data_IF_966267720348
#
_entry.id   IF_966267720348
#
_cell.length_a   1.000
_cell.length_b   1.000
_cell.length_c   1.000
_cell.angle_alpha   90.00
_cell.angle_beta   90.00
_cell.angle_gamma   90.00
#
_symmetry.space_group_name_H-M   'P 1'
#
loop_
_entity.id
_entity.type
_entity.pdbx_description
1 polymer ?
#
# COMPACT_ATOMS: atom_id res chain seq x y z
N UNK A 1 7.72 9.70 -38.04
CA UNK A 1 6.40 9.68 -38.39
C UNK A 1 6.16 8.49 -38.56
N UNK A 2 4.71 8.19 -37.65
CA UNK A 2 4.52 6.53 -37.10
C UNK A 2 3.58 6.55 -38.21
N UNK A 3 3.54 5.59 -39.62
CA UNK A 3 2.42 5.00 -40.33
C UNK A 3 1.58 4.64 -39.54
N UNK A 4 0.20 5.13 -39.88
CA UNK A 4 -0.69 4.34 -38.83
C UNK A 4 -1.99 5.78 -37.75
N UNK A 5 -1.53 6.91 -37.81
CA UNK A 5 -2.22 8.00 -36.94
C UNK A 5 -3.79 8.22 -37.62
N UNK A 6 -4.74 8.58 -37.28
CA UNK A 6 -5.85 8.78 -37.67
C UNK A 6 -5.64 10.17 -38.50
N UNK A 7 -6.38 10.64 -39.64
CA UNK A 7 -6.68 11.80 -39.72
C UNK A 7 -6.92 12.78 -38.52
N UNK A 8 -8.40 12.55 -37.35
CA UNK A 8 -9.03 12.57 -36.87
C UNK A 8 -7.71 13.58 -35.31
N UNK A 9 -6.94 12.42 -35.13
CA UNK A 9 -5.97 12.45 -34.43
C UNK A 9 -4.62 13.36 -34.56
N UNK A 10 -4.39 13.45 -35.61
CA UNK A 10 -3.79 14.76 -36.45
C UNK A 10 -4.47 16.42 -36.33
N UNK A 11 -5.79 16.06 -36.84
CA UNK A 11 -6.05 17.40 -36.35
C UNK A 11 -6.63 17.73 -34.99
N UNK A 12 -6.93 17.11 -33.61
CA UNK A 12 -6.29 17.10 -32.86
C UNK A 12 -5.34 17.99 -32.48
N UNK A 13 -4.23 17.43 -32.67
CA UNK A 13 -2.55 17.59 -32.34
C UNK A 13 -2.63 19.26 -33.19
N UNK A 14 -2.80 19.14 -34.31
CA UNK A 14 -2.43 20.82 -34.89
C UNK A 14 -3.29 21.65 -34.26
N UNK A 15 -4.88 21.29 -33.81
CA UNK A 15 -5.23 22.89 -33.25
C UNK A 15 -4.79 22.86 -32.00
N UNK A 16 -4.70 21.81 -31.07
CA UNK A 16 -3.93 22.00 -29.78
C UNK A 16 -2.57 22.91 -29.54
N UNK A 17 -2.13 22.43 -31.00
CA UNK A 17 -0.25 23.34 -30.92
C UNK A 17 -0.90 24.47 -31.82
N UNK A 18 -2.16 24.64 -31.98
CA UNK A 18 -2.72 26.10 -32.76
C UNK A 18 -3.11 27.01 -31.13
N UNK A 19 -3.85 26.37 -30.19
CA UNK A 19 -4.63 27.28 -29.36
C UNK A 19 -3.07 27.51 -28.25
N UNK A 20 -2.55 26.38 -28.15
CA UNK A 20 -0.97 26.77 -27.01
C UNK A 20 -0.52 27.86 -27.94
N UNK A 21 -0.19 28.09 -29.09
CA UNK A 21 0.45 29.61 -29.58
C UNK A 21 -0.26 30.81 -29.36
N UNK A 22 -1.65 30.43 -29.35
CA UNK A 22 -2.49 32.01 -28.70
C UNK A 22 -2.35 31.90 -27.42
N UNK A 23 -2.34 30.86 -26.18
CA UNK A 23 -2.10 31.34 -24.90
C UNK A 23 -1.06 31.25 -24.44
N UNK A 24 0.14 31.23 -25.16
CA UNK A 24 1.43 31.97 -24.77
C UNK A 24 1.80 33.47 -25.25
N UNK A 25 0.51 33.92 -26.09
CA UNK A 25 0.83 35.31 -26.34
C UNK A 25 -0.54 35.66 -26.17
N UNK A 26 -1.62 35.44 -25.41
CA UNK A 26 -2.28 36.01 -24.24
C UNK A 26 -1.84 36.82 -22.71
N UNK A 27 -2.12 38.19 -22.95
CA UNK A 27 -1.51 38.94 -21.90
C UNK A 27 -2.16 38.89 -20.19
N UNK A 28 -2.72 37.40 -20.37
CA UNK A 28 -3.74 36.60 -19.08
C UNK A 28 -2.97 36.40 -18.28
N UNK A 29 -1.67 36.26 -18.31
CA UNK A 29 -0.79 35.23 -17.68
C UNK A 29 -0.80 33.62 -17.13
N UNK A 30 -1.39 33.04 -18.48
CA UNK A 30 -2.04 31.43 -18.55
C UNK A 30 -0.95 30.63 -18.29
N UNK A 31 -1.11 29.39 -17.68
CA UNK A 31 0.06 28.56 -17.12
C UNK A 31 -0.58 27.37 -17.80
N UNK A 32 0.29 26.87 -19.38
CA UNK A 32 -0.40 25.53 -19.41
C UNK A 32 0.82 24.76 -18.60
N UNK A 33 0.36 23.34 -18.11
CA UNK A 33 1.21 22.53 -17.11
C UNK A 33 1.04 20.92 -17.92
N UNK A 34 2.17 20.31 -18.67
CA UNK A 34 1.96 19.05 -19.09
C UNK A 34 2.77 18.11 -18.29
N UNK A 35 1.71 16.75 -18.03
CA UNK A 35 2.69 15.98 -17.10
C UNK A 35 2.59 14.42 -18.05
N UNK A 36 3.68 13.41 -18.38
CA UNK A 36 3.74 12.26 -19.07
C UNK A 36 4.94 11.89 -18.58
N UNK A 37 5.11 10.07 -18.28
CA UNK A 37 5.69 9.05 -17.96
C UNK A 37 6.50 8.40 -18.89
N UNK A 38 5.83 9.39 -20.59
CA UNK A 38 6.98 8.65 -21.46
C UNK A 38 7.53 9.62 -22.25
N UNK A 39 8.61 10.81 -21.69
CA UNK A 39 8.72 12.08 -22.41
C UNK A 39 8.96 11.75 -24.22
N UNK A 40 9.50 10.81 -24.66
CA UNK A 40 10.37 10.38 -25.60
C UNK A 40 9.37 10.23 -26.67
N UNK A 41 8.06 9.47 -26.17
CA UNK A 41 7.41 9.46 -26.85
C UNK A 41 6.31 10.81 -27.72
N UNK A 42 6.96 12.15 -27.07
CA UNK A 42 6.00 12.85 -27.16
C UNK A 42 6.35 13.46 -28.55
N UNK A 43 5.37 13.98 -29.51
CA UNK A 43 5.80 14.80 -30.73
C UNK A 43 6.76 16.04 -30.48
N UNK A 44 8.05 15.84 -31.36
CA UNK A 44 8.50 16.99 -31.45
C UNK A 44 7.97 18.70 -31.33
N UNK A 45 6.70 18.77 -32.09
CA UNK A 45 6.26 19.61 -32.57
C UNK A 45 5.77 20.26 -31.13
N UNK A 46 4.99 19.31 -29.99
CA UNK A 46 4.44 19.47 -28.45
C UNK A 46 5.58 19.70 -28.03
N UNK A 47 6.80 18.86 -28.15
CA UNK A 47 7.83 18.46 -26.79
C UNK A 47 8.38 20.55 -26.96
N UNK A 48 8.29 21.35 -28.48
CA UNK A 48 9.05 22.44 -28.57
C UNK A 48 8.28 23.72 -28.08
N UNK A 49 6.87 23.55 -27.85
CA UNK A 49 5.81 23.98 -27.23
C UNK A 49 6.11 24.43 -25.55
N UNK A 50 6.61 23.10 -24.60
CA UNK A 50 6.91 23.24 -23.41
C UNK A 50 8.28 23.86 -23.27
N UNK A 51 8.99 24.91 -23.38
CA UNK A 51 10.13 25.78 -23.22
C UNK A 51 10.60 25.04 -21.86
N UNK A 52 10.04 25.28 -20.38
CA UNK A 52 10.10 24.29 -19.26
C UNK A 52 10.31 23.41 -19.10
N UNK A 53 11.08 21.92 -18.99
CA UNK A 53 10.90 20.90 -18.55
C UNK A 53 11.86 20.56 -17.34
N UNK A 54 10.76 19.85 -16.93
CA UNK A 54 11.22 18.95 -15.00
C UNK A 54 11.31 18.22 -14.96
N UNK A 55 12.57 17.23 -14.71
CA UNK A 55 12.82 15.75 -14.77
C UNK A 55 12.06 15.42 -12.84
N UNK A 56 11.22 15.02 -13.02
CA UNK A 56 10.85 13.88 -11.90
C UNK A 56 11.77 12.91 -11.04
N UNK A 57 12.63 12.64 -10.49
CA UNK A 57 13.38 11.07 -10.59
C UNK A 57 12.86 10.25 -9.55
N UNK A 58 13.08 9.12 -9.43
CA UNK A 58 12.33 8.21 -8.71
C UNK A 58 12.72 8.81 -7.33
N UNK A 59 11.87 8.42 -5.96
CA UNK A 59 11.84 9.25 -4.79
C UNK A 59 13.26 8.46 -4.02
N UNK A 60 13.76 9.84 -3.57
CA UNK A 60 14.89 9.26 -2.30
C UNK A 60 14.54 8.69 -1.40
N UNK A 61 15.84 7.89 -0.31
CA UNK A 61 15.52 7.25 0.87
C UNK A 61 14.29 7.92 2.22
N UNK A 62 14.69 9.39 2.37
CA UNK A 62 13.63 9.96 3.21
C UNK A 62 12.29 10.49 2.74
N UNK A 63 12.25 10.36 1.23
CA UNK A 63 11.02 10.73 0.48
C UNK A 63 10.41 9.98 0.70
N UNK A 64 10.81 8.20 0.70
CA UNK A 64 9.87 7.26 0.62
C UNK A 64 9.30 7.11 1.96
N UNK A 65 10.50 7.39 2.83
CA UNK A 65 9.67 7.22 4.17
C UNK A 65 8.82 8.10 4.50
N UNK A 66 8.80 9.39 4.37
CA UNK A 66 7.28 9.94 4.07
C UNK A 66 6.65 9.80 3.39
N UNK A 67 6.85 8.99 2.35
CA UNK A 67 5.40 8.52 1.37
C UNK A 67 4.80 7.27 1.94
N UNK A 68 5.70 6.46 2.49
CA UNK A 68 5.06 5.29 3.62
C UNK A 68 4.19 6.13 4.79
N UNK A 69 4.70 6.69 5.69
CA UNK A 69 3.87 7.61 6.52
C UNK A 69 2.73 8.04 5.88
N UNK A 70 2.92 8.98 5.04
CA UNK A 70 1.31 9.46 3.94
C UNK A 70 0.45 8.16 3.84
N UNK A 71 1.26 7.48 3.20
CA UNK A 71 0.09 6.66 2.73
C UNK A 71 -1.05 5.24 3.66
N UNK A 72 0.32 5.33 4.50
CA UNK A 72 -0.22 4.49 5.77
C UNK A 72 -1.32 5.17 6.55
N UNK A 73 -1.55 6.44 6.75
CA UNK A 73 -2.60 7.77 6.98
C UNK A 73 -2.65 7.40 9.04
N UNK A 74 -3.83 7.23 9.21
CA UNK A 74 -4.21 6.85 10.02
C UNK A 74 -4.67 5.39 10.79
N UNK A 75 -4.08 4.75 9.95
CA UNK A 75 -3.98 3.16 10.61
C UNK A 75 -3.47 2.84 11.37
N UNK A 76 -4.12 2.18 12.59
CA UNK A 76 -3.59 1.64 13.68
C UNK A 76 -2.47 0.88 13.68
N UNK A 77 -1.19 1.62 14.15
CA UNK A 77 0.04 1.22 14.02
C UNK A 77 0.85 1.09 14.64
N UNK A 78 1.99 0.77 14.95
CA UNK A 78 3.38 0.36 15.88
C UNK A 78 4.41 1.11 15.56
N UNK A 79 4.44 1.95 14.38
CA UNK A 79 5.60 2.06 13.76
C UNK A 79 6.09 3.43 14.36
N UNK A 80 7.80 3.43 14.54
CA UNK A 80 8.31 4.62 15.08
C UNK A 80 9.04 4.87 13.90
N UNK A 81 9.29 6.72 13.89
CA UNK A 81 10.07 7.09 12.77
C UNK A 81 11.47 6.75 12.14
N UNK A 82 12.77 6.03 13.35
CA UNK A 82 13.31 5.38 12.76
C UNK A 82 12.81 3.92 12.04
N UNK A 83 11.72 3.34 12.00
CA UNK A 83 11.16 2.45 10.90
C UNK A 83 10.93 2.73 10.16
N UNK A 84 10.09 3.68 9.57
CA UNK A 84 10.13 4.26 8.71
C UNK A 84 11.22 5.06 7.98
N UNK A 85 12.33 5.41 8.42
CA UNK A 85 13.15 5.52 7.56
C UNK A 85 13.95 4.57 7.17
N UNK A 86 14.47 3.27 8.17
CA UNK A 86 14.30 2.19 7.45
C UNK A 86 14.39 1.23 6.47
N UNK A 87 12.37 1.68 6.65
CA UNK A 87 11.59 0.77 5.14
C UNK A 87 12.02 1.85 4.08
N UNK A 88 12.15 3.65 4.27
CA UNK A 88 12.63 3.89 3.16
C UNK A 88 13.88 3.77 2.13
N UNK A 89 14.95 2.71 3.16
CA UNK A 89 15.75 2.58 2.65
C UNK A 89 15.94 1.28 2.16
N UNK A 90 15.21 0.64 2.87
CA UNK A 90 15.09 -0.75 1.89
C UNK A 90 14.24 -0.84 0.22
N UNK A 91 13.15 0.13 0.63
CA UNK A 91 12.75 0.20 -0.51
C UNK A 91 12.90 1.14 -1.85
N UNK A 92 14.72 0.86 -1.78
CA UNK A 92 15.33 1.50 -2.71
C UNK A 92 15.20 1.45 -4.41
N UNK A 93 14.59 2.17 -5.18
CA UNK A 93 14.36 2.13 -6.56
C UNK A 93 13.07 2.06 -6.68
N UNK A 94 11.87 2.16 -5.74
CA UNK A 94 10.67 1.72 -5.51
C UNK A 94 9.79 3.21 -6.12
N UNK A 95 8.96 2.94 -6.90
CA UNK A 95 8.44 4.17 -7.64
C UNK A 95 7.12 4.62 -6.32
N UNK A 96 6.74 5.51 -6.48
CA UNK A 96 5.59 6.26 -5.28
C UNK A 96 4.10 5.33 -5.33
N UNK A 97 3.89 4.52 -6.85
CA UNK A 97 2.94 4.02 -6.76
C UNK A 97 3.49 2.63 -6.54
N UNK A 98 4.62 1.91 -6.58
CA UNK A 98 5.05 0.81 -5.42
C UNK A 98 5.13 1.14 -4.42
N UNK A 99 5.57 2.47 -3.64
CA UNK A 99 5.19 1.91 -1.86
C UNK A 99 3.76 2.14 -1.70
N UNK A 100 2.65 2.95 -2.91
CA UNK A 100 1.30 2.67 -2.10
C UNK A 100 0.81 1.68 -2.24
N UNK A 101 1.21 0.59 -3.60
CA UNK A 101 0.95 -1.12 -2.92
C UNK A 101 1.52 -1.48 -1.79
N UNK A 102 2.94 -0.95 -1.66
CA UNK A 102 3.51 -1.91 -0.18
C UNK A 102 2.79 -1.54 0.89
N UNK A 103 2.55 -0.49 0.84
CA UNK A 103 1.45 -0.30 1.86
C UNK A 103 -0.08 -0.76 2.21
N UNK A 104 -0.54 -0.72 1.05
CA UNK A 104 -1.90 -1.80 1.03
C UNK A 104 -1.81 -3.07 1.65
N UNK A 105 -0.60 -3.98 0.91
CA UNK A 105 0.10 -4.75 1.40
C UNK A 105 -0.09 -4.94 3.15
N UNK A 106 0.88 -3.98 3.18
CA UNK A 106 0.89 -4.59 5.15
C UNK A 106 0.21 -4.07 5.73
N UNK A 107 -0.88 -3.26 5.25
CA UNK A 107 -2.33 -2.77 6.24
C UNK A 107 -3.20 -4.33 6.22
N UNK A 108 -2.98 -5.06 5.00
CA UNK A 108 -4.14 -6.41 4.66
C UNK A 108 -3.26 -7.09 5.25
N UNK A 109 -1.86 -7.59 5.88
CA UNK A 109 -1.23 -8.55 6.70
C UNK A 109 -1.96 -9.03 8.22
N UNK A 110 -2.13 -8.08 8.85
CA UNK A 110 -2.93 -8.24 10.49
C UNK A 110 -4.37 -9.06 9.84
N UNK A 111 -5.48 -8.72 8.83
CA UNK A 111 -6.35 -9.57 8.70
C UNK A 111 -6.15 -10.93 8.29
N UNK A 112 -4.39 -11.15 7.38
CA UNK A 112 -4.35 -12.17 7.09
C UNK A 112 -3.80 -13.10 7.92
N UNK A 113 -3.85 -12.16 8.81
CA UNK A 113 -3.19 -13.12 10.24
C UNK A 113 -4.61 -13.75 10.69
N UNK A 114 -5.37 -12.67 10.90
CA UNK A 114 -6.92 -13.37 11.57
C UNK A 114 -7.65 -14.52 10.74
N UNK A 115 -7.27 -14.56 9.40
CA UNK A 115 -7.40 -15.56 8.92
C UNK A 115 -6.83 -17.06 8.70
N UNK A 116 -5.49 -16.76 8.75
CA UNK A 116 -4.84 -17.81 9.44
C UNK A 116 -4.59 -18.54 10.87
N UNK A 117 -5.09 -17.63 11.67
CA UNK A 117 -5.18 -17.95 13.17
C UNK A 117 -6.18 -19.44 13.51
N UNK A 118 -5.54 -20.04 14.11
CA UNK A 118 -6.48 -20.97 15.10
C UNK A 118 -6.56 -21.13 16.37
N UNK A 119 -6.69 -20.42 17.15
CA UNK A 119 -7.01 -19.67 18.08
C UNK A 119 -7.32 -18.10 18.19
N UNK A 120 -8.11 -17.69 19.35
CA UNK A 120 -8.28 -16.51 19.18
C UNK A 120 -8.22 -16.55 20.85
N UNK A 121 -7.98 -14.88 21.81
CA UNK A 121 -7.99 -14.76 23.02
C UNK A 121 -8.72 -13.51 22.83
N UNK A 122 -9.63 -14.02 24.50
CA UNK A 122 -10.18 -12.28 24.45
C UNK A 122 -9.29 -11.15 24.71
N UNK A 123 -9.35 -9.97 24.84
CA UNK A 123 -8.70 -8.95 24.66
C UNK A 123 -9.78 -7.68 25.03
N UNK A 124 -9.87 -7.24 26.75
CA UNK A 124 -10.50 -6.18 27.07
C UNK A 124 -10.24 -4.36 26.47
N UNK A 125 -11.30 -3.87 25.33
CA UNK A 125 -10.60 -2.89 24.36
C UNK A 125 -12.11 -2.22 24.84
N UNK A 126 -11.75 -0.52 25.41
CA UNK A 126 -12.99 0.25 25.31
C UNK A 126 -13.69 -0.57 26.68
N UNK A 127 -14.08 -0.99 27.63
CA UNK A 127 -14.88 -1.69 27.92
C UNK A 127 -15.72 -3.29 27.60
N UNK A 128 -15.40 -3.23 26.02
CA UNK A 128 -15.76 -4.74 25.27
C UNK A 128 -14.83 -5.75 24.98
N UNK A 129 -15.47 -6.79 24.99
CA UNK A 129 -14.25 -7.61 24.67
C UNK A 129 -14.92 -7.96 23.64
N UNK A 130 -12.80 -8.30 22.80
CA UNK A 130 -12.87 -8.76 21.50
C UNK A 130 -12.21 -9.63 21.40
N UNK A 131 -12.00 -10.48 20.21
CA UNK A 131 -11.44 -11.65 20.27
C UNK A 131 -9.98 -11.32 19.17
N UNK A 132 -8.81 -11.65 19.77
CA UNK A 132 -7.44 -10.83 19.05
C UNK A 132 -6.73 -12.26 18.95
N UNK A 133 -6.33 -12.06 17.43
CA UNK A 133 -5.70 -13.80 17.10
C UNK A 133 -4.54 -14.02 17.84
N UNK A 134 -3.98 -15.52 18.20
CA UNK A 134 -2.75 -15.97 19.02
C UNK A 134 -2.12 -15.80 17.65
N UNK A 135 -0.55 -15.39 17.91
CA UNK A 135 0.34 -15.02 16.99
C UNK A 135 0.99 -16.54 16.86
N UNK A 136 1.06 -17.14 17.69
CA UNK A 136 1.48 -18.93 18.17
C UNK A 136 0.35 -20.07 18.37
N UNK A 137 0.75 -21.05 17.87
CA UNK A 137 -0.19 -21.98 18.00
C UNK A 137 0.83 -23.41 18.23
N UNK A 138 0.28 -23.74 19.39
CA UNK A 138 -0.54 -23.70 20.43
C UNK A 138 0.19 -21.86 21.05
N UNK A 139 -0.83 -21.51 21.77
CA UNK A 139 -0.71 -19.75 22.48
C UNK A 139 0.15 -20.13 23.36
N UNK A 140 -0.27 -21.28 24.68
CA UNK A 140 0.75 -21.72 25.56
C UNK A 140 0.93 -23.16 25.55
N UNK A 141 1.92 -23.26 27.04
CA UNK A 141 2.49 -24.96 26.66
C UNK A 141 1.25 -26.00 27.12
N UNK A 142 0.19 -25.37 27.60
CA UNK A 142 -0.91 -25.64 28.10
C UNK A 142 -2.11 -26.47 27.02
N UNK A 143 -2.33 -25.16 26.02
CA UNK A 143 -3.20 -25.47 25.01
C UNK A 143 -2.92 -26.86 24.44
N UNK A 144 -3.96 -27.63 23.77
CA UNK A 144 -4.09 -28.99 23.28
C UNK A 144 -2.86 -28.34 22.29
N UNK A 145 -2.58 -29.77 22.02
CA UNK A 145 -1.07 -29.81 20.92
C UNK A 145 -2.25 -30.45 19.46
N UNK A 146 -2.71 -31.15 19.44
CA UNK A 146 -3.56 -32.14 18.14
C UNK A 146 -4.26 -30.98 17.61
N UNK A 147 -4.57 -31.11 16.26
CA UNK A 147 -5.02 -29.87 15.62
C UNK A 147 -6.08 -30.93 14.51
N UNK A 148 -5.61 -32.02 14.08
CA UNK A 148 -6.03 -32.93 13.23
C UNK A 148 -7.77 -33.32 13.71
N UNK A 149 -8.85 -33.01 13.06
CA UNK A 149 -10.01 -32.78 12.53
C UNK A 149 -10.61 -32.88 14.42
N UNK A 150 -10.48 -32.58 15.06
CA UNK A 150 -11.01 -32.01 16.36
C UNK A 150 -12.53 -31.04 16.32
N UNK A 151 -13.63 -31.01 16.46
CA UNK A 151 -14.11 -29.55 16.47
C UNK A 151 -13.80 -28.72 17.34
N UNK A 152 -13.92 -27.41 16.81
CA UNK A 152 -13.52 -26.24 18.09
C UNK A 152 -13.81 -26.58 19.15
N UNK A 153 -13.01 -26.90 20.00
CA UNK A 153 -13.28 -26.51 21.63
C UNK A 153 -13.67 -25.39 21.73
N UNK A 154 -15.33 -25.23 22.37
CA UNK A 154 -15.36 -24.28 23.00
C UNK A 154 -14.83 -23.49 24.26
N UNK A 155 -14.42 -24.15 24.99
CA UNK A 155 -13.96 -23.99 26.31
C UNK A 155 -12.34 -23.08 26.14
N UNK A 156 -12.35 -22.42 26.76
CA UNK A 156 -11.33 -21.59 26.80
C UNK A 156 -10.08 -21.66 27.52
N UNK A 157 -8.87 -22.05 27.10
CA UNK A 157 -7.34 -22.54 27.82
C UNK A 157 -7.66 -22.06 29.21
N UNK A 158 -7.54 -22.69 30.18
CA UNK A 158 -7.55 -22.36 31.79
C UNK A 158 -6.11 -21.33 32.17
N UNK A 159 -5.33 -21.75 31.49
CA UNK A 159 -3.82 -20.81 31.25
C UNK A 159 -3.74 -19.56 30.69
N UNK A 160 -4.41 -18.99 29.73
CA UNK A 160 -4.26 -18.19 28.48
C UNK A 160 -5.21 -17.39 28.06
N UNK A 161 -6.80 -18.17 28.25
CA UNK A 161 -7.49 -17.77 28.13
C UNK A 161 -8.16 -18.07 26.64
N UNK A 162 -7.29 -18.46 25.57
CA UNK A 162 -7.48 -18.71 24.10
C UNK A 162 -8.14 -19.60 23.88
N UNK A 163 -9.36 -19.45 22.76
CA UNK A 163 -10.37 -20.03 22.24
C UNK A 163 -9.99 -21.05 21.22
N UNK A 164 -9.66 -21.97 20.92
CA UNK A 164 -9.76 -22.88 19.46
C UNK A 164 -10.63 -22.77 18.76
N UNK A 165 -10.36 -21.93 17.58
CA UNK A 165 -11.48 -21.54 16.61
C UNK A 165 -10.87 -20.76 15.45
N UNK A 166 -11.51 -20.46 14.56
CA UNK A 166 -11.11 -19.91 13.15
C UNK A 166 -12.14 -18.37 13.02
N UNK A 167 -11.50 -17.82 12.16
CA UNK A 167 -12.30 -16.06 12.08
C UNK A 167 -14.07 -16.07 11.98
N UNK A 168 -14.21 -17.93 10.62
CA UNK A 168 -15.23 -18.20 9.88
C UNK A 168 -16.02 -18.73 11.29
N UNK A 169 -15.61 -19.27 12.73
CA UNK A 169 -16.48 -19.83 13.81
C UNK A 169 -16.71 -18.41 14.98
N UNK A 170 -16.32 -17.62 14.26
CA UNK A 170 -16.70 -16.47 15.38
C UNK A 170 -18.46 -15.67 15.47
N UNK A 171 -19.33 -15.97 16.39
CA UNK A 171 -20.39 -15.64 16.26
C UNK A 171 -20.78 -14.13 15.77
N UNK A 172 -19.99 -13.21 15.98
CA UNK A 172 -20.08 -12.04 15.75
C UNK A 172 -18.48 -11.37 15.16
N UNK A 173 -18.72 -11.07 13.76
CA UNK A 173 -17.51 -10.98 13.30
C UNK A 173 -17.17 -9.58 13.78
N UNK A 174 -18.17 -8.29 14.50
CA UNK A 174 -17.73 -7.10 15.14
C UNK A 174 -16.84 -7.25 16.01
N UNK A 175 -16.77 -8.87 16.46
CA UNK A 175 -16.19 -9.22 17.98
C UNK A 175 -14.46 -8.95 17.72
N UNK A 176 -13.91 -9.45 16.31
CA UNK A 176 -12.36 -9.27 15.56
C UNK A 176 -11.55 -8.11 15.76
N UNK A 177 -10.66 -8.46 16.61
CA UNK A 177 -9.97 -7.22 16.68
C UNK A 177 -8.55 -7.70 15.87
N UNK A 178 -8.03 -7.10 14.63
CA UNK A 178 -6.95 -7.36 14.12
C UNK A 178 -5.72 -7.00 14.52
N UNK A 179 -4.54 -7.40 14.85
CA UNK A 179 -3.14 -6.73 15.44
C UNK A 179 -3.10 -5.41 14.38
N UNK A 180 -2.44 -4.50 15.44
CA UNK A 180 -2.19 -3.16 14.76
C UNK A 180 -1.00 -3.35 13.75
N UNK A 181 -0.71 -2.84 12.60
CA UNK A 181 0.58 -3.05 11.58
C UNK A 181 1.47 -2.75 12.33
N UNK A 182 2.71 -3.85 12.01
CA UNK A 182 4.03 -3.62 12.35
C UNK A 182 4.62 -3.78 11.01
N UNK A 183 6.28 -2.91 11.64
CA UNK A 183 7.33 -3.07 10.78
C UNK A 183 7.38 -4.80 10.43
N UNK A 184 7.19 -5.60 10.48
CA UNK A 184 7.50 -7.52 9.82
C UNK A 184 6.12 -6.88 8.79
N UNK A 185 5.08 -6.57 8.85
CA UNK A 185 4.14 -6.54 7.50
C UNK A 185 5.04 -5.90 6.57
N UNK A 186 5.23 -4.77 6.59
CA UNK A 186 5.84 -3.61 5.70
C UNK A 186 7.16 -4.52 4.87
N UNK A 187 7.99 -5.35 5.85
CA UNK A 187 9.22 -6.27 5.51
C UNK A 187 9.06 -7.24 4.99
N UNK A 188 7.86 -7.90 4.98
CA UNK A 188 6.99 -8.98 3.98
C UNK A 188 6.54 -8.62 3.06
N UNK A 189 5.80 -7.39 2.52
CA UNK A 189 5.28 -6.94 1.63
C UNK A 189 6.66 -6.44 0.51
N UNK A 190 7.21 -6.05 1.23
CA UNK A 190 8.62 -5.34 0.48
C UNK A 190 9.73 -6.54 -0.25
N UNK A 191 9.69 -7.36 0.93
CA UNK A 191 10.17 -8.89 -0.17
C UNK A 191 8.99 -9.09 -1.32
N UNK A 192 7.89 -9.55 -1.38
CA UNK A 192 6.74 -9.67 -2.36
C UNK A 192 6.91 -9.22 -3.56
N UNK A 193 6.66 -7.52 -3.39
CA UNK A 193 6.77 -6.82 -4.11
C UNK A 193 7.88 -6.20 -4.69
N UNK A 194 7.75 -6.52 -6.35
CA UNK A 194 8.87 -5.52 -7.19
C UNK A 194 8.84 -4.77 -7.82
N UNK A 195 9.94 -4.29 -7.98
CA UNK A 195 9.74 -2.84 -8.19
C UNK A 195 9.29 -2.67 -9.96
N UNK A 196 8.08 -1.83 -10.02
CA UNK A 196 7.92 -1.54 -11.56
C UNK A 196 8.93 -1.10 -12.70
N UNK A 197 9.75 -0.18 -12.20
CA UNK A 197 10.71 0.91 -12.85
C UNK A 197 11.56 0.17 -13.08
N UNK A 198 12.33 -0.68 -13.97
CA UNK A 198 13.68 -0.94 -14.62
C UNK A 198 14.12 0.01 -14.85
N UNK A 199 15.50 0.20 -14.38
CA UNK A 199 16.35 0.86 -14.81
C UNK A 199 17.05 1.00 -15.99
#
# INVERSE_FOLDING_TARGET
RSEGESDATRRIKTEFLVQMQGVASAKDGLLVLGATNIPWDLDPAIRRRFEKRIYIPLPEGPARATMLKIHLGNTPNQLTQPDFDRLGMQADGMSGSDLSIVCREAIMEPMRTCQKARQFRPVVVDHQEMLSPCETYPSCAYCPIDLSDAPASKDPCQYCGAVRMTMYDMPDPSLMLPPVVSVKDFESSLERIKRTVAE
#
